data_IF_986272318176
#
_entry.id   IF_986272318176
#
_cell.length_a   1.000
_cell.length_b   1.000
_cell.length_c   1.000
_cell.angle_alpha   90.00
_cell.angle_beta   90.00
_cell.angle_gamma   90.00
#
_symmetry.space_group_name_H-M   'P 1'
#
loop_
_entity.id
_entity.type
_entity.pdbx_description
1 polymer ?
#
# COMPACT_ATOMS: atom_id res chain seq x y z
N UNK A 1 -15.22 20.69 -14.66
CA UNK A 1 -14.33 20.80 -13.19
C UNK A 1 -13.20 19.63 -12.74
N UNK A 2 -12.09 19.92 -12.44
CA UNK A 2 -11.39 19.09 -11.76
C UNK A 2 -11.63 18.59 -10.46
N UNK A 3 -11.55 17.17 -10.33
CA UNK A 3 -11.84 16.37 -8.94
C UNK A 3 -10.22 16.13 -8.39
N UNK A 4 -9.33 17.54 -8.08
CA UNK A 4 -8.19 17.32 -7.98
C UNK A 4 -7.67 18.00 -6.94
N UNK A 5 -6.87 17.19 -5.93
CA UNK A 5 -6.39 17.70 -4.89
C UNK A 5 -5.01 17.66 -5.02
N UNK A 6 -4.13 18.92 -4.54
CA UNK A 6 -3.01 19.08 -4.29
C UNK A 6 -2.68 18.91 -3.01
N UNK A 7 -1.47 18.18 -2.34
CA UNK A 7 -1.31 17.69 -0.92
C UNK A 7 0.26 17.63 -1.18
N UNK A 8 0.77 18.40 -0.39
CA UNK A 8 2.23 18.38 0.06
C UNK A 8 2.72 17.46 -1.27
N UNK A 9 2.67 17.78 -2.01
CA UNK A 9 3.14 17.77 -4.05
C UNK A 9 3.03 16.70 -4.05
N UNK A 10 2.22 16.48 -3.97
CA UNK A 10 0.97 15.00 -4.22
C UNK A 10 -0.17 15.73 -5.46
N UNK A 11 -0.70 14.76 -6.50
CA UNK A 11 -2.27 14.91 -6.57
C UNK A 11 -2.50 13.89 -6.49
N UNK A 12 -4.06 14.03 -5.54
CA UNK A 12 -5.24 13.07 -5.60
C UNK A 12 -5.97 13.20 -6.32
N UNK A 13 -6.86 12.65 -7.71
CA UNK A 13 -7.26 13.02 -8.49
C UNK A 13 -8.92 12.01 -8.09
N UNK A 14 -9.68 12.72 -7.88
CA UNK A 14 -10.91 11.57 -8.52
C UNK A 14 -11.17 10.91 -9.53
N UNK A 15 -11.74 9.57 -9.29
CA UNK A 15 -11.49 9.15 -10.76
C UNK A 15 -12.87 7.82 -10.07
N UNK A 16 -13.31 6.88 -11.46
CA UNK A 16 -14.74 6.73 -11.57
C UNK A 16 -14.75 5.55 -9.76
N UNK A 17 -13.74 5.26 -9.73
CA UNK A 17 -13.83 3.68 -9.23
C UNK A 17 -13.02 4.40 -7.57
N UNK A 18 -12.53 5.52 -7.27
CA UNK A 18 -11.91 5.51 -6.19
C UNK A 18 -10.65 7.13 -6.66
N UNK A 19 -9.62 6.95 -6.23
CA UNK A 19 -8.52 7.93 -6.33
C UNK A 19 -7.33 7.62 -6.58
N UNK A 20 -6.71 8.33 -7.59
CA UNK A 20 -5.98 8.23 -8.09
C UNK A 20 -4.57 9.15 -7.56
N UNK A 21 -3.45 8.57 -6.66
CA UNK A 21 -2.70 9.39 -6.04
C UNK A 21 -0.97 9.12 -6.92
N UNK A 22 -0.49 10.24 -7.32
CA UNK A 22 1.13 10.95 -7.89
C UNK A 22 1.39 11.61 -7.48
N UNK A 23 3.14 11.64 -7.78
CA UNK A 23 3.76 12.84 -7.62
C UNK A 23 3.42 13.54 -8.84
N UNK A 24 3.82 15.17 -8.17
CA UNK A 24 3.20 16.25 -9.01
C UNK A 24 4.61 16.54 -10.29
N UNK A 25 5.70 16.49 -9.75
CA UNK A 25 6.66 15.85 -10.61
C UNK A 25 6.44 14.86 -11.86
N UNK A 26 6.37 13.76 -11.10
CA UNK A 26 6.37 12.75 -12.30
C UNK A 26 4.46 11.60 -11.56
N UNK A 27 4.12 11.93 -12.56
CA UNK A 27 2.72 11.30 -12.83
C UNK A 27 2.66 10.28 -13.09
N UNK A 28 3.07 9.47 -13.41
CA UNK A 28 3.22 8.26 -14.12
C UNK A 28 3.61 7.41 -13.00
N UNK A 29 4.18 7.98 -11.93
CA UNK A 29 4.60 7.26 -10.63
C UNK A 29 3.18 7.27 -9.50
N UNK A 30 1.94 6.20 -10.16
CA UNK A 30 1.09 6.64 -9.33
C UNK A 30 0.10 5.64 -8.72
N UNK A 31 -0.27 5.65 -7.87
CA UNK A 31 -1.41 4.11 -7.50
C UNK A 31 -2.54 4.81 -7.24
N UNK A 32 -3.59 3.46 -7.16
CA UNK A 32 -4.99 3.69 -6.87
C UNK A 32 -5.75 3.51 -5.39
N UNK A 33 -6.22 4.17 -4.75
CA UNK A 33 -7.42 3.94 -3.40
C UNK A 33 -8.49 4.14 -3.77
N UNK A 34 -9.35 3.46 -2.99
CA UNK A 34 -11.03 3.27 -3.07
C UNK A 34 -11.41 4.85 -2.12
N UNK A 35 -10.20 4.79 -0.99
CA UNK A 35 -10.89 6.22 -0.48
C UNK A 35 -9.83 7.19 -0.27
N UNK A 36 -10.58 8.25 0.30
CA UNK A 36 -10.02 9.54 0.62
C UNK A 36 -8.83 9.57 1.29
N UNK A 37 -9.88 9.70 2.51
CA UNK A 37 -8.49 9.52 3.89
C UNK A 37 -7.27 8.37 3.93
N UNK A 38 -7.34 7.12 3.22
CA UNK A 38 -6.60 6.27 2.86
C UNK A 38 -5.13 7.40 2.22
N UNK A 39 -5.95 8.13 1.20
CA UNK A 39 -4.91 8.46 0.57
C UNK A 39 -4.35 10.16 1.02
N UNK A 40 -4.58 10.42 2.04
CA UNK A 40 -3.70 11.12 2.83
C UNK A 40 -2.77 10.90 3.31
N UNK A 41 -3.33 9.77 4.21
CA UNK A 41 -2.28 8.78 5.10
C UNK A 41 -1.01 8.33 4.39
N UNK A 42 -1.61 7.80 2.99
CA UNK A 42 -0.15 6.78 2.29
C UNK A 42 0.31 8.33 1.91
N UNK A 43 0.06 9.81 2.08
CA UNK A 43 1.40 10.74 1.44
C UNK A 43 1.79 10.94 2.62
N UNK A 44 1.25 10.94 3.63
CA UNK A 44 2.06 11.38 5.02
C UNK A 44 3.07 10.38 5.52
N UNK A 45 3.07 8.85 5.07
CA UNK A 45 3.63 7.93 5.56
C UNK A 45 5.15 7.74 4.11
N UNK A 46 4.82 7.90 3.47
CA UNK A 46 5.69 8.17 2.24
C UNK A 46 7.19 9.23 2.65
N UNK A 47 6.32 10.26 3.18
CA UNK A 47 7.27 11.62 3.10
C UNK A 47 7.94 11.69 4.65
N UNK A 48 7.16 10.44 5.38
CA UNK A 48 8.24 10.32 6.89
C UNK A 48 8.41 8.95 6.81
N UNK A 49 8.50 8.36 5.71
CA UNK A 49 9.27 6.73 5.77
C UNK A 49 8.88 6.12 6.92
N UNK A 50 7.79 5.85 6.84
CA UNK A 50 6.76 5.23 8.29
C UNK A 50 6.11 3.79 7.10
N UNK A 51 6.29 3.12 7.70
CA UNK A 51 5.62 1.83 6.97
C UNK A 51 3.98 1.07 8.48
N UNK A 52 3.50 1.34 7.49
CA UNK A 52 1.34 0.95 8.51
C UNK A 52 1.92 -0.57 8.25
N UNK A 53 1.10 -0.77 9.69
CA UNK A 53 1.61 -2.26 9.98
C UNK A 53 0.20 -3.17 9.55
N UNK A 54 -0.74 -2.17 10.11
CA UNK A 54 -1.78 -3.13 10.23
C UNK A 54 -3.18 -2.92 8.94
N UNK A 55 -2.21 -3.35 7.89
CA UNK A 55 -3.20 -2.96 6.00
C UNK A 55 -2.72 -4.23 5.80
N UNK A 56 -3.62 -4.16 4.28
CA UNK A 56 -3.29 -4.89 3.37
C UNK A 56 -1.50 -4.97 2.88
N UNK A 57 -1.57 -5.79 1.99
CA UNK A 57 -0.27 -5.90 1.07
C UNK A 57 -0.35 -4.77 -0.15
N UNK A 58 -1.40 -4.77 -0.84
CA UNK A 58 -1.59 -3.81 -1.83
C UNK A 58 -1.34 -2.09 -1.22
N UNK A 59 -1.96 -1.90 -0.03
CA UNK A 59 -1.84 -0.93 0.21
C UNK A 59 -0.23 -0.60 0.99
N UNK A 60 0.48 -1.47 1.20
CA UNK A 60 2.12 -1.23 1.58
C UNK A 60 2.67 -0.67 0.33
N UNK A 61 2.15 -2.05 -1.05
CA UNK A 61 2.80 -1.58 -2.31
C UNK A 61 2.71 -0.06 -3.00
N UNK A 62 1.32 0.18 -2.29
CA UNK A 62 1.30 1.61 -2.20
C UNK A 62 2.48 2.91 -2.36
N UNK A 63 3.07 2.65 -0.91
CA UNK A 63 3.46 3.28 -0.37
C UNK A 63 5.07 3.28 -1.26
N UNK A 64 5.23 1.97 -1.81
CA UNK A 64 6.78 1.28 -2.27
C UNK A 64 6.34 2.22 -3.39
N UNK A 65 5.39 2.02 -4.31
CA UNK A 65 5.35 2.74 -5.63
C UNK A 65 5.47 4.30 -5.93
N UNK A 66 5.28 4.85 -4.50
CA UNK A 66 5.22 6.68 -4.46
C UNK A 66 6.55 6.51 -4.02
N UNK A 67 7.33 6.39 -3.28
CA UNK A 67 8.41 6.57 -3.23
C UNK A 67 9.66 6.90 -3.88
N UNK A 68 10.50 7.61 -3.63
CA UNK A 68 11.72 7.91 -4.25
C UNK A 68 13.01 6.86 -3.47
N UNK A 69 12.38 6.78 -2.02
CA UNK A 69 13.83 6.42 -1.25
C UNK A 69 14.13 4.45 -1.26
N UNK A 70 15.00 4.50 -1.72
CA UNK A 70 15.39 2.85 -2.20
C UNK A 70 15.09 2.28 -0.98
N UNK A 71 15.49 2.57 0.01
CA UNK A 71 16.09 1.95 1.45
C UNK A 71 14.09 1.45 1.68
N UNK A 72 13.50 2.97 1.76
CA UNK A 72 12.05 2.21 2.51
C UNK A 72 10.88 1.57 1.47
N UNK A 73 11.43 1.81 0.06
CA UNK A 73 11.03 0.53 -0.47
C UNK A 73 11.10 -0.52 -0.43
N UNK A 74 12.86 -0.87 -0.11
CA UNK A 74 13.08 -2.15 0.27
C UNK A 74 12.44 -3.03 1.30
N UNK A 75 12.74 -1.92 2.16
CA UNK A 75 11.98 -2.58 3.45
C UNK A 75 10.73 -2.79 3.41
N UNK A 76 9.71 -2.20 2.73
CA UNK A 76 8.33 -2.13 2.45
C UNK A 76 7.81 -3.62 1.75
N UNK A 77 9.07 -3.94 0.70
CA UNK A 77 8.64 -5.06 0.12
C UNK A 77 9.22 -6.69 0.43
N UNK A 78 10.22 -6.29 1.85
CA UNK A 78 10.61 -7.66 2.61
C UNK A 78 9.47 -7.84 3.61
N UNK A 79 8.62 -6.48 4.45
CA UNK A 79 7.64 -6.29 5.00
C UNK A 79 6.05 -7.04 3.93
N UNK A 80 6.37 -6.99 3.09
CA UNK A 80 5.19 -7.68 2.32
C UNK A 80 5.38 -9.15 2.39
N UNK A 81 6.81 -9.43 1.98
CA UNK A 81 6.86 -10.72 1.77
C UNK A 81 6.86 -11.66 2.97
N UNK A 82 6.93 -11.35 4.02
CA UNK A 82 7.18 -11.24 5.45
C UNK A 82 5.43 -12.29 5.85
N UNK A 83 4.59 -11.00 5.38
CA UNK A 83 3.46 -11.12 5.63
C UNK A 83 2.67 -11.92 5.06
N UNK A 84 3.22 -12.32 3.52
CA UNK A 84 2.92 -13.26 2.35
C UNK A 84 3.02 -14.60 3.11
N UNK A 85 4.16 -14.93 3.38
CA UNK A 85 4.23 -16.27 3.54
C UNK A 85 3.89 -16.39 5.27
N UNK A 86 3.59 -15.34 6.12
CA UNK A 86 2.92 -15.94 7.60
C UNK A 86 1.39 -16.17 6.86
N UNK A 87 0.58 -15.63 6.30
CA UNK A 87 -0.84 -16.14 5.58
C UNK A 87 -0.69 -17.21 5.22
N UNK A 88 0.16 -17.52 3.85
CA UNK A 88 0.69 -18.89 3.27
C UNK A 88 0.35 -19.79 4.44
N UNK A 89 1.08 -19.58 5.46
CA UNK A 89 1.31 -20.17 6.69
C UNK A 89 0.04 -20.92 7.32
N UNK A 90 -0.81 -19.72 7.48
CA UNK A 90 -1.87 -19.99 8.15
C UNK A 90 -3.09 -20.48 7.15
N UNK A 91 -2.83 -20.27 5.93
CA UNK A 91 -3.67 -21.25 5.25
C UNK A 91 -3.31 -22.72 5.18
N UNK A 92 -2.50 -23.04 4.84
CA UNK A 92 -1.85 -24.09 4.84
C UNK A 92 -1.12 -24.86 6.16
N UNK A 93 -2.21 -25.39 6.92
CA UNK A 93 -2.07 -26.42 8.23
C UNK A 93 -2.25 -27.51 7.71
N UNK A 94 -1.69 -28.53 6.87
CA UNK A 94 -2.07 -29.95 7.13
C UNK A 94 -2.35 -30.94 7.91
N UNK A 95 -1.45 -30.55 9.09
CA UNK A 95 -1.75 -31.16 10.35
C UNK A 95 -2.54 -30.76 11.15
N UNK A 96 -3.22 -29.84 10.64
CA UNK A 96 -4.33 -29.45 12.02
C UNK A 96 -5.89 -29.58 11.31
N UNK A 97 -4.84 -29.62 10.79
CA UNK A 97 -5.63 -29.49 10.62
C UNK A 97 -5.93 -29.10 10.59
N UNK A 98 -6.20 -29.38 10.55
CA UNK A 98 -7.06 -29.44 10.37
C UNK A 98 -7.48 -29.36 10.94
N UNK A 99 -7.38 -29.73 11.01
CA UNK A 99 -8.14 -30.02 11.28
C UNK A 99 -8.48 -29.60 11.09
N UNK A 100 -8.38 -30.33 10.68
CA UNK A 100 -8.38 -30.34 10.71
C UNK A 100 -8.38 -30.40 10.60
N UNK A 101 -8.27 -30.97 10.10
CA UNK A 101 -7.70 -30.67 10.09
C UNK A 101 -7.68 -30.38 9.68
N UNK A 102 -7.61 -30.56 9.50
CA UNK A 102 -7.06 -30.64 8.96
C UNK A 102 -6.93 -30.15 9.17
N UNK A 103 -6.48 -30.85 9.09
CA UNK A 103 -6.39 -31.05 8.95
C UNK A 103 -6.72 -30.58 8.43
#
# INVERSE_FOLDING_TARGET
MKNRIEYKGFYIDKTEHGYRICRQEDTEKHTHLSNLNPSYKLIDNVLSNKIPTRCGCYYLESHARLSYDENYIRKIREYIKVKQNKDKQMYYNPGRKRSGGNF
#
